data_IF_497075235145
#
_entry.id   IF_497075235145
#
_cell.length_a   1.000
_cell.length_b   1.000
_cell.length_c   1.000
_cell.angle_alpha   90.00
_cell.angle_beta   90.00
_cell.angle_gamma   90.00
#
_symmetry.space_group_name_H-M   'P 1'
#
loop_
_entity.id
_entity.type
_entity.pdbx_description
1 polymer ?
#
# COMPACT_ATOMS: atom_id res chain seq x y z
N UNK A 1 -16.92 -16.76 3.83
CA UNK A 1 -16.34 -16.22 5.11
C UNK A 1 -16.20 -14.42 4.76
N UNK A 2 -16.91 -13.44 4.87
CA UNK A 2 -16.36 -12.41 4.83
C UNK A 2 -15.06 -11.68 5.31
N UNK A 3 -14.07 -11.05 5.45
CA UNK A 3 -13.15 -11.16 5.85
C UNK A 3 -13.17 -9.48 6.02
N UNK A 4 -13.99 -8.71 6.93
CA UNK A 4 -13.79 -7.20 7.10
C UNK A 4 -12.59 -7.24 7.15
N UNK A 5 -11.86 -5.95 7.16
CA UNK A 5 -10.94 -5.32 7.92
C UNK A 5 -11.23 -3.88 7.64
N UNK A 6 -10.40 -3.18 8.72
CA UNK A 6 -10.81 -1.73 9.46
C UNK A 6 -10.67 -0.48 7.95
N UNK A 7 -9.56 -0.82 7.11
CA UNK A 7 -9.39 -0.29 5.89
C UNK A 7 -8.86 -1.13 4.65
N UNK A 8 -8.68 -0.31 3.63
CA UNK A 8 -8.38 -1.04 2.28
C UNK A 8 -7.37 -0.04 1.35
N UNK A 9 -6.58 -0.53 0.91
CA UNK A 9 -5.46 0.64 -0.33
C UNK A 9 -5.93 0.04 -1.36
N UNK A 10 -6.04 0.99 -2.10
CA UNK A 10 -6.07 0.58 -3.92
C UNK A 10 -4.74 1.20 -4.37
N UNK A 11 -4.18 0.10 -5.10
CA UNK A 11 -2.77 0.18 -5.55
C UNK A 11 -2.02 0.28 -4.60
N UNK A 12 -0.59 -0.35 -4.91
CA UNK A 12 0.73 -0.78 -4.38
C UNK A 12 1.78 0.10 -5.04
N UNK A 13 1.94 1.66 -4.55
CA UNK A 13 2.74 2.75 -4.97
C UNK A 13 3.65 2.67 -3.83
N UNK A 14 4.63 3.56 -3.46
CA UNK A 14 5.76 3.70 -2.59
C UNK A 14 5.05 4.43 -1.58
N UNK A 15 3.46 5.44 -1.80
CA UNK A 15 2.64 6.02 -0.61
C UNK A 15 1.94 4.75 0.29
N UNK A 16 1.06 4.21 -0.66
CA UNK A 16 0.21 3.36 0.06
C UNK A 16 1.22 1.71 0.48
N UNK A 17 2.22 1.78 0.08
CA UNK A 17 3.69 0.83 0.75
C UNK A 17 4.04 1.45 2.05
N UNK A 18 3.80 2.14 2.08
CA UNK A 18 4.28 3.45 3.49
C UNK A 18 3.72 3.23 4.50
N UNK A 19 1.97 3.15 4.23
CA UNK A 19 0.84 3.07 4.92
C UNK A 19 1.01 1.43 5.48
N UNK A 20 1.05 0.56 4.25
CA UNK A 20 1.29 -1.06 4.39
C UNK A 20 2.05 -1.40 5.68
N UNK A 21 3.33 -1.07 5.50
CA UNK A 21 4.46 -0.99 6.35
C UNK A 21 3.99 -0.40 7.90
N UNK A 22 3.51 0.55 8.04
CA UNK A 22 2.96 1.01 8.94
C UNK A 22 2.08 0.08 9.69
N UNK A 23 0.53 0.12 9.18
CA UNK A 23 0.00 -0.45 9.32
C UNK A 23 -0.07 -2.22 10.01
N UNK A 24 1.25 -2.65 9.09
CA UNK A 24 1.49 -4.29 9.19
C UNK A 24 2.32 -4.42 10.72
N UNK A 25 2.84 -3.75 11.70
CA UNK A 25 3.01 -3.44 12.87
C UNK A 25 2.25 -2.54 14.06
N UNK A 26 0.86 -2.28 13.37
CA UNK A 26 -0.03 -1.65 14.14
C UNK A 26 -0.87 -2.70 15.12
N UNK A 27 -0.68 -2.87 16.45
CA UNK A 27 -1.73 -3.86 16.72
C UNK A 27 -3.38 -3.37 17.01
N UNK A 28 -3.99 -4.71 16.56
CA UNK A 28 -5.23 -4.02 16.72
C UNK A 28 -5.92 -3.39 15.07
N UNK A 29 -5.19 -2.92 14.17
CA UNK A 29 -5.56 -3.01 13.00
C UNK A 29 -5.47 -3.41 11.95
N UNK A 30 -6.46 -3.90 10.89
CA UNK A 30 -6.52 -5.19 9.84
C UNK A 30 -6.84 -4.00 8.74
N UNK A 31 -5.43 -4.49 7.80
CA UNK A 31 -5.31 -3.67 6.79
C UNK A 31 -5.40 -4.81 5.72
N UNK A 32 -5.62 -4.06 4.24
CA UNK A 32 -5.05 -4.77 2.85
C UNK A 32 -5.16 -3.83 2.14
N UNK A 33 -3.83 -4.34 0.75
CA UNK A 33 -3.91 -3.36 0.12
C UNK A 33 -3.59 -3.98 -1.59
N UNK A 34 -4.58 -3.56 -2.32
CA UNK A 34 -4.81 -4.70 -4.00
C UNK A 34 -4.00 -3.54 -4.75
N UNK A 35 -3.67 -4.38 -5.87
CA UNK A 35 -2.72 -3.66 -6.99
C UNK A 35 -3.18 -4.59 -8.18
N UNK A 36 -3.57 -4.43 -9.30
CA UNK A 36 -3.79 -5.45 -10.48
C UNK A 36 -2.20 -6.02 -10.88
N UNK A 37 -1.55 -5.25 -10.77
CA UNK A 37 0.06 -5.72 -11.10
C UNK A 37 0.53 -6.72 -10.21
N UNK A 38 1.08 -8.11 -10.98
CA UNK A 38 1.91 -9.51 -10.53
C UNK A 38 2.95 -9.22 -9.28
N UNK A 39 3.71 -8.32 -9.07
CA UNK A 39 4.48 -7.88 -7.99
C UNK A 39 4.50 -6.26 -7.80
N UNK A 40 5.46 -6.00 -6.83
CA UNK A 40 5.81 -4.38 -6.91
C UNK A 40 6.81 -4.11 -8.18
N UNK A 41 6.62 -3.11 -8.50
CA UNK A 41 7.61 -2.45 -9.85
C UNK A 41 7.41 -0.75 -9.53
N UNK A 42 8.65 0.04 -9.14
CA UNK A 42 8.85 1.45 -9.08
C UNK A 42 9.32 1.97 -10.22
N UNK A 43 8.62 2.45 -10.94
CA UNK A 43 9.45 3.20 -12.12
C UNK A 43 9.89 1.94 -13.07
N UNK A 44 10.01 0.83 -13.68
CA UNK A 44 10.48 0.20 -14.48
C UNK A 44 11.18 0.60 -15.68
N UNK A 45 10.37 1.09 -16.48
CA UNK A 45 10.51 1.83 -17.56
C UNK A 45 11.69 3.31 -17.69
N UNK A 46 12.55 4.03 -16.16
CA UNK A 46 12.84 5.02 -16.05
C UNK A 46 13.73 5.00 -15.26
N UNK A 47 14.25 3.83 -15.26
CA UNK A 47 15.79 3.40 -14.81
C UNK A 47 16.85 3.60 -15.73
N UNK A 48 17.39 4.93 -15.86
CA UNK A 48 18.49 5.56 -16.34
C UNK A 48 19.72 4.52 -15.62
N UNK A 49 20.60 4.60 -15.99
CA UNK A 49 21.98 4.09 -15.37
C UNK A 49 22.76 5.09 -14.62
N UNK A 50 22.79 5.44 -13.29
CA UNK A 50 23.63 6.25 -12.75
C UNK A 50 22.73 7.25 -12.20
N UNK A 51 21.18 7.21 -12.21
CA UNK A 51 20.27 7.77 -11.03
C UNK A 51 19.99 7.99 -10.13
N UNK A 52 20.63 8.69 -9.29
CA UNK A 52 20.10 8.57 -7.76
C UNK A 52 19.03 9.58 -7.44
N UNK A 53 18.27 8.97 -6.21
CA UNK A 53 17.36 9.59 -5.82
C UNK A 53 17.42 11.18 -5.33
N UNK A 54 16.54 12.27 -5.87
CA UNK A 54 16.32 13.29 -5.22
C UNK A 54 16.55 13.94 -3.56
N UNK A 55 15.76 12.56 -2.89
CA UNK A 55 15.89 12.75 -1.44
C UNK A 55 16.67 12.14 -0.81
N UNK A 56 16.70 12.40 0.34
CA UNK A 56 17.75 11.37 1.54
C UNK A 56 17.55 9.96 2.00
N UNK A 57 18.27 8.74 1.81
CA UNK A 57 17.60 7.65 2.15
C UNK A 57 16.66 7.90 3.48
N UNK A 58 16.73 8.76 4.47
CA UNK A 58 16.31 8.25 5.57
C UNK A 58 14.52 8.93 5.17
N UNK A 59 14.32 9.43 3.83
CA UNK A 59 13.20 9.68 3.83
C UNK A 59 12.84 8.33 2.98
N UNK A 60 12.53 7.32 3.49
CA UNK A 60 12.51 5.95 3.41
C UNK A 60 11.01 5.76 3.78
N UNK A 61 10.45 4.02 3.64
CA UNK A 61 8.53 4.36 4.17
C UNK A 61 8.24 4.37 5.35
N UNK A 62 9.48 4.45 6.33
CA UNK A 62 9.02 4.26 7.57
C UNK A 62 9.57 5.27 8.81
N UNK A 63 10.80 5.67 8.06
CA UNK A 63 11.87 6.11 9.54
C UNK A 63 11.46 7.26 10.57
N UNK A 64 10.63 8.12 9.39
CA UNK A 64 10.02 9.55 9.70
C UNK A 64 8.92 9.35 10.84
N UNK A 65 8.48 8.01 11.04
CA UNK A 65 7.27 7.63 11.73
C UNK A 65 7.99 6.95 12.88
N UNK A 66 8.59 5.53 12.35
CA UNK A 66 8.80 4.07 13.05
C UNK A 66 10.22 3.97 12.67
N UNK A 67 11.11 4.86 13.46
CA UNK A 67 12.56 4.47 12.99
C UNK A 67 13.04 2.73 13.03
N UNK A 68 12.32 2.22 14.34
CA UNK A 68 12.41 0.87 14.78
C UNK A 68 11.29 -0.02 13.79
N UNK A 69 11.30 0.35 13.05
CA UNK A 69 10.29 -0.45 12.01
C UNK A 69 11.27 -1.43 11.20
N UNK A 70 11.33 -2.88 11.20
CA UNK A 70 11.50 -3.80 10.01
C UNK A 70 11.55 -3.23 8.89
N UNK A 71 10.72 -2.50 8.05
CA UNK A 71 10.71 -1.99 7.12
C UNK A 71 11.36 -0.62 7.03
N UNK A 72 12.30 -0.27 7.57
CA UNK A 72 13.12 1.11 7.51
C UNK A 72 14.43 0.29 6.08
N UNK A 73 14.89 1.70 5.58
CA UNK A 73 16.16 1.34 4.43
C UNK A 73 17.02 0.72 5.18
N UNK A 74 17.52 1.18 6.35
CA UNK A 74 18.38 1.12 7.32
C UNK A 74 18.64 -0.53 7.89
N UNK A 75 17.12 -0.63 7.88
CA UNK A 75 17.24 -2.56 7.96
C UNK A 75 17.44 -3.15 6.75
N UNK A 76 16.89 -2.90 5.73
CA UNK A 76 17.14 -2.96 4.76
C UNK A 76 18.37 -3.41 4.02
N UNK A 77 19.57 -2.54 4.28
CA UNK A 77 20.65 -2.34 4.36
C UNK A 77 21.11 -3.73 5.45
N UNK A 78 20.99 -3.75 6.49
CA UNK A 78 21.86 -4.43 7.41
C UNK A 78 20.92 -6.39 6.62
N UNK A 79 19.92 -6.48 6.67
CA UNK A 79 19.33 -7.72 5.93
C UNK A 79 20.11 -8.20 4.91
N UNK A 80 20.92 -7.32 3.56
CA UNK A 80 21.18 -7.46 2.49
C UNK A 80 23.10 -6.90 2.51
N UNK A 81 23.00 -7.22 4.01
CA UNK A 81 24.60 -7.55 3.96
C UNK A 81 24.99 -5.97 3.25
N UNK A 82 25.06 -4.96 3.05
CA UNK A 82 25.30 -3.81 2.52
C UNK A 82 25.94 -2.72 3.35
N UNK A 83 24.83 -2.58 4.40
CA UNK A 83 25.20 -1.56 5.65
C UNK A 83 26.48 -1.13 5.44
N UNK A 84 27.42 -1.37 5.98
CA UNK A 84 28.94 -0.87 5.70
C UNK A 84 29.55 -0.54 4.79
N UNK A 85 29.23 -1.14 3.56
CA UNK A 85 29.45 -0.52 2.54
C UNK A 85 29.01 0.54 1.83
N UNK A 86 27.46 1.14 2.57
CA UNK A 86 27.03 1.88 2.22
C UNK A 86 27.40 3.01 2.98
N UNK A 87 28.25 2.84 4.08
CA UNK A 87 28.43 4.02 4.63
C UNK A 87 30.00 4.20 4.33
N UNK A 88 31.04 3.15 4.12
CA UNK A 88 31.83 4.48 3.42
C UNK A 88 32.19 4.45 1.99
N UNK A 89 31.29 4.49 1.97
CA UNK A 89 30.59 5.20 0.34
C UNK A 89 30.47 6.60 0.04
N UNK A 90 29.82 7.11 1.41
CA UNK A 90 29.63 8.54 1.94
C UNK A 90 28.22 9.02 0.93
N UNK A 91 28.01 8.26 -0.03
CA UNK A 91 26.68 9.04 -0.92
C UNK A 91 25.40 9.23 0.12
N UNK A 92 25.00 10.90 -0.17
CA UNK A 92 24.25 11.23 0.23
C UNK A 92 23.07 10.77 -0.13
N UNK A 93 22.88 10.01 -0.85
CA UNK A 93 21.43 9.93 -1.61
C UNK A 93 21.72 8.34 -2.64
N UNK A 94 20.67 7.45 -2.44
CA UNK A 94 20.63 6.10 -3.36
C UNK A 94 20.30 5.71 -3.97
N UNK A 95 21.06 5.32 -5.23
CA UNK A 95 20.37 5.01 -6.50
C UNK A 95 19.12 4.76 -6.79
N UNK A 96 18.61 4.84 -8.32
CA UNK A 96 16.90 4.48 -8.33
C UNK A 96 16.91 3.18 -8.10
N UNK A 97 17.63 2.53 -8.65
CA UNK A 97 17.65 0.94 -8.80
C UNK A 97 17.98 0.24 -7.43
N UNK A 98 18.62 0.92 -6.47
CA UNK A 98 19.25 0.25 -5.10
C UNK A 98 17.74 0.83 -4.31
N UNK A 99 17.33 1.64 -4.19
CA UNK A 99 15.74 2.38 -4.00
C UNK A 99 15.12 1.35 -4.31
N UNK A 100 14.53 0.89 -5.20
CA UNK A 100 13.45 0.13 -6.24
C UNK A 100 14.21 -1.40 -5.37
N UNK A 101 14.88 -1.59 -5.27
CA UNK A 101 15.09 -3.37 -4.52
C UNK A 101 14.81 -3.01 -3.49
N UNK A 102 15.00 -2.30 -2.68
CA UNK A 102 14.45 -1.72 -1.10
C UNK A 102 12.95 -1.83 -1.37
N UNK A 103 11.96 -0.65 -1.88
CA UNK A 103 10.79 -1.39 -1.69
C UNK A 103 9.70 -2.48 -2.42
N UNK A 104 10.92 -3.02 -3.19
CA UNK A 104 10.61 -4.44 -3.68
C UNK A 104 10.66 -5.37 -2.06
N UNK A 105 11.59 -5.42 -1.19
CA UNK A 105 11.92 -6.11 -0.55
C UNK A 105 11.05 -5.85 0.84
N UNK A 106 10.72 -4.66 0.88
CA UNK A 106 9.50 -4.02 2.17
C UNK A 106 8.49 -5.06 1.33
N UNK A 107 7.87 -5.11 0.19
CA UNK A 107 6.63 -5.62 -0.13
C UNK A 107 6.80 -7.01 -0.35
N UNK A 108 7.70 -7.91 -0.19
CA UNK A 108 7.82 -9.34 -0.05
C UNK A 108 7.48 -9.22 1.62
N UNK A 109 8.07 -8.41 2.32
CA UNK A 109 8.11 -8.73 3.61
C UNK A 109 6.72 -8.57 4.73
N UNK A 110 5.60 -8.41 3.97
CA UNK A 110 4.50 -8.09 4.39
C UNK A 110 2.88 -9.25 3.52
N UNK A 111 2.34 -9.27 4.46
CA UNK A 111 1.45 -10.19 4.29
C UNK A 111 0.22 -9.37 4.06
N UNK A 112 -0.34 -7.86 4.07
CA UNK A 112 -1.34 -7.49 3.98
C UNK A 112 -1.42 -6.71 2.58
N UNK A 113 -0.43 -7.23 1.62
CA UNK A 113 -0.66 -7.03 0.16
C UNK A 113 -1.02 -7.73 -0.54
N UNK A 114 -1.63 -7.51 -1.70
CA UNK A 114 -2.52 -8.62 -2.67
C UNK A 114 -2.49 -7.87 -4.32
N UNK A 115 -1.44 -8.74 -4.84
CA UNK A 115 -1.19 -8.34 -6.20
C UNK A 115 -1.84 -9.31 -7.50
N UNK A 116 -1.93 -8.62 -8.32
CA UNK A 116 -3.08 -9.51 -9.01
C UNK A 116 -4.57 -9.47 -9.20
N UNK A 117 -4.75 -8.45 -8.11
CA UNK A 117 -6.06 -8.31 -7.87
C UNK A 117 -6.38 -6.70 -8.24
N UNK A 118 -7.01 -6.70 -9.65
CA UNK A 118 -7.48 -5.07 -10.07
C UNK A 118 -9.07 -5.14 -9.74
N UNK A 119 -9.14 -4.17 -8.72
CA UNK A 119 -10.02 -3.53 -7.88
C UNK A 119 -11.08 -2.90 -9.33
N UNK A 120 -12.27 -3.18 -9.52
CA UNK A 120 -13.50 -2.73 -10.56
C UNK A 120 -14.38 -1.82 -10.05
N UNK A 121 -14.69 -2.27 -8.68
CA UNK A 121 -15.87 -1.50 -8.02
C UNK A 121 -16.03 -1.50 -6.76
N UNK A 122 -15.99 -0.06 -6.24
CA UNK A 122 -16.42 -0.01 -4.55
C UNK A 122 -17.74 0.56 -4.66
N UNK A 123 -18.33 -0.62 -3.64
CA UNK A 123 -19.77 -0.06 -3.49
C UNK A 123 -20.21 0.05 -1.71
N UNK A 124 -21.20 1.18 -1.34
CA UNK A 124 -21.45 1.31 0.00
C UNK A 124 -22.52 0.30 0.41
N UNK A 125 -21.97 -0.50 1.23
CA UNK A 125 -23.68 -1.48 2.11
C UNK A 125 -23.98 -0.19 3.09
N UNK A 126 -25.18 0.03 2.68
CA UNK A 126 -25.62 1.40 3.81
C UNK A 126 -26.56 0.35 5.11
N UNK A 127 -26.45 -0.69 4.86
CA UNK A 127 -27.12 -1.75 6.02
C UNK A 127 -26.44 -2.05 7.13
N UNK A 128 -25.22 -2.70 6.36
CA UNK A 128 -23.29 -2.63 7.70
C UNK A 128 -22.96 -1.35 7.86
N UNK A 129 -23.18 -0.34 7.30
CA UNK A 129 -21.98 0.84 6.80
C UNK A 129 -20.46 0.77 6.62
N UNK A 130 -20.59 -0.10 5.46
CA UNK A 130 -19.15 -1.12 5.19
C UNK A 130 -19.31 -0.29 3.43
N UNK A 131 -17.92 -0.42 3.44
CA UNK A 131 -17.64 -0.49 1.84
C UNK A 131 -17.38 -2.00 1.22
N UNK A 132 -17.93 -2.13 -0.07
CA UNK A 132 -17.51 -3.43 -0.48
C UNK A 132 -17.22 -3.31 -1.55
N UNK A 133 -15.85 -4.04 -1.97
CA UNK A 133 -15.28 -4.21 -2.87
C UNK A 133 -15.27 -5.24 -3.71
N UNK A 134 -15.34 -5.48 -5.17
CA UNK A 134 -15.20 -6.23 -5.89
C UNK A 134 -13.93 -6.26 -6.66
N UNK A 135 -13.33 -7.69 -6.80
CA UNK A 135 -12.07 -7.92 -7.13
C UNK A 135 -12.12 -8.77 -8.67
N UNK A 136 -11.36 -8.90 -9.87
CA UNK A 136 -10.90 -9.98 -10.37
C UNK A 136 -9.43 -10.38 -10.25
N UNK A 137 -9.53 -11.71 -9.53
CA UNK A 137 -7.75 -12.23 -9.62
C UNK A 137 -7.65 -12.58 -11.06
N UNK A 138 -6.75 -12.37 -11.22
CA UNK A 138 -5.93 -12.17 -12.62
C UNK A 138 -6.48 -12.79 -13.52
N UNK A 139 -6.67 -12.52 -14.89
CA UNK A 139 -7.23 -12.72 -15.95
C UNK A 139 -6.69 -13.31 -16.51
N UNK A 140 -6.71 -15.21 -16.32
CA UNK A 140 -6.51 -16.40 -17.59
C UNK A 140 -7.48 -16.04 -18.59
N UNK A 141 -7.48 -15.63 -20.00
CA UNK A 141 -8.38 -15.69 -20.58
C UNK A 141 -9.03 -16.71 -20.61
N UNK A 142 -9.84 -16.76 -20.03
CA UNK A 142 -10.83 -18.59 -20.24
C UNK A 142 -12.81 -17.64 -19.44
N UNK A 143 -13.51 -18.14 -20.20
CA UNK A 143 -14.99 -17.89 -19.88
C UNK A 143 -15.64 -18.29 -18.73
N UNK A 144 -16.21 -17.81 -17.52
CA UNK A 144 -17.01 -18.29 -16.37
C UNK A 144 -16.31 -17.96 -15.06
N UNK A 145 -15.80 -17.80 -13.94
CA UNK A 145 -15.67 -18.36 -12.80
C UNK A 145 -16.45 -16.98 -12.05
N UNK A 146 -16.84 -17.02 -10.75
CA UNK A 146 -17.65 -15.85 -9.75
C UNK A 146 -16.55 -14.80 -9.37
N UNK A 147 -16.38 -13.89 -8.87
CA UNK A 147 -16.29 -12.81 -8.11
C UNK A 147 -15.98 -12.61 -6.94
N UNK A 148 -15.13 -12.40 -6.12
CA UNK A 148 -14.61 -12.65 -4.42
C UNK A 148 -14.81 -11.11 -4.18
N UNK A 149 -15.45 -11.12 -2.64
CA UNK A 149 -16.05 -10.05 -2.17
C UNK A 149 -15.80 -9.39 -0.87
N UNK A 150 -15.37 -8.37 -0.92
CA UNK A 150 -13.75 -7.78 -0.02
C UNK A 150 -15.21 -6.42 1.10
N UNK A 151 -14.55 -6.53 2.12
CA UNK A 151 -15.36 -5.18 2.73
C UNK A 151 -14.66 -4.61 3.25
N UNK A 152 -14.63 -3.11 3.73
CA UNK A 152 -14.34 -2.47 4.78
C UNK A 152 -14.86 -1.64 5.91
N UNK A 153 -14.44 -1.17 7.18
CA UNK A 153 -15.41 -0.06 7.62
C UNK A 153 -15.45 1.32 7.40
N UNK A 154 -16.48 2.06 6.99
CA UNK A 154 -16.22 3.41 7.42
C UNK A 154 -15.74 4.03 8.31
N UNK A 155 -14.90 5.31 7.79
CA UNK A 155 -14.23 6.33 8.51
C UNK A 155 -15.34 7.42 9.47
N UNK A 156 -15.45 6.94 10.76
CA UNK A 156 -16.66 8.08 11.72
C UNK A 156 -16.63 9.75 11.29
N UNK A 157 -16.18 10.14 10.61
CA UNK A 157 -15.86 11.50 10.09
C UNK A 157 -16.87 11.60 8.77
N UNK A 158 -17.56 10.52 8.22
CA UNK A 158 -18.54 10.23 7.20
C UNK A 158 -20.25 10.12 7.75
N UNK A 159 -20.62 10.88 8.77
CA UNK A 159 -21.26 10.89 9.89
C UNK A 159 -21.94 12.54 9.39
N UNK A 160 -22.20 12.81 8.39
CA UNK A 160 -23.63 14.21 8.12
C UNK A 160 -24.53 13.98 7.61
N UNK A 161 -25.38 14.48 8.31
CA UNK A 161 -26.96 14.58 8.34
C UNK A 161 -27.22 14.80 6.88
N UNK A 162 -28.67 14.10 6.56
CA UNK A 162 -29.20 13.93 5.31
C UNK A 162 -30.54 14.32 5.97
N UNK A 163 -31.05 15.03 6.59
CA UNK A 163 -32.50 15.57 6.37
C UNK A 163 -32.12 16.60 5.40
N UNK A 164 -33.15 16.17 4.39
CA UNK A 164 -33.13 16.98 3.62
C UNK A 164 -34.23 17.98 3.37
N UNK A 165 -33.98 19.16 3.01
CA UNK A 165 -35.08 19.64 2.43
C UNK A 165 -37.12 19.76 2.76
N UNK A 166 -37.17 20.82 3.91
CA UNK A 166 -38.82 21.07 3.69
C UNK A 166 -38.68 22.56 4.05
N UNK A 167 -38.90 23.02 2.81
CA UNK A 167 -39.11 24.72 2.73
C UNK A 167 -40.24 25.18 3.57
N UNK A 168 -40.91 26.80 3.35
CA UNK A 168 -40.25 27.66 2.69
C UNK A 168 -40.03 28.91 3.20
N UNK A 169 -39.94 30.28 2.15
CA UNK A 169 -39.97 31.50 2.32
C UNK A 169 -40.30 32.10 3.47
N UNK A 170 -39.41 33.10 4.08
CA UNK A 170 -40.21 35.07 3.71
C UNK A 170 -38.59 35.19 3.56
#
# INVERSE_FOLDING_TARGET
MTNTVDFIGIGIGPFNLSIAALSHQAEGLSSRFFDGRPHFAWHPGMLVPDCHMQTMFLKDLVSAVAPTSPYSFVNYLVKRKKFYRFLTTELRTVSRDEFSDYLRWAAEGMNNLHFNHTVESIDFDERHQRFCGADQPGRKRCPQYLPWHWQATAPAALRKNGDANLLPRQ
#
